data_IF_807435161194
#
_entry.id   IF_807435161194
#
_cell.length_a   1.000
_cell.length_b   1.000
_cell.length_c   1.000
_cell.angle_alpha   90.00
_cell.angle_beta   90.00
_cell.angle_gamma   90.00
#
_symmetry.space_group_name_H-M   'P 1'
#
loop_
_entity.id
_entity.type
_entity.pdbx_description
1 polymer ?
#
# COMPACT_ATOMS: atom_id res chain seq x y z
N UNK A 1 32.62 -17.43 5.93
CA UNK A 1 31.56 -17.96 5.63
C UNK A 1 30.23 -17.21 5.40
N UNK A 2 30.22 -15.94 5.27
CA UNK A 2 29.50 -14.40 5.57
C UNK A 2 27.86 -14.87 5.20
N UNK A 3 27.17 -14.13 5.76
CA UNK A 3 25.70 -14.01 5.46
C UNK A 3 24.28 -15.10 5.95
N UNK A 4 24.43 -14.99 6.68
CA UNK A 4 22.81 -15.60 7.12
C UNK A 4 22.26 -15.06 8.15
N UNK A 5 21.50 -14.23 7.69
CA UNK A 5 20.23 -13.79 8.71
C UNK A 5 19.03 -12.90 7.53
N UNK A 6 18.35 -13.26 7.13
CA UNK A 6 17.22 -12.98 6.30
C UNK A 6 16.04 -12.83 7.38
N UNK A 7 16.05 -11.73 7.63
CA UNK A 7 14.85 -11.14 8.54
C UNK A 7 14.10 -10.62 7.61
N UNK A 8 13.23 -11.09 7.07
CA UNK A 8 11.85 -10.77 6.23
C UNK A 8 10.56 -11.42 6.36
N UNK A 9 10.14 -11.14 7.48
CA UNK A 9 8.48 -10.40 7.20
C UNK A 9 7.81 -11.06 8.11
N UNK A 10 7.26 -11.06 9.25
CA UNK A 10 6.13 -11.03 10.11
C UNK A 10 4.36 -11.48 9.08
N UNK A 11 3.47 -12.50 9.41
CA UNK A 11 2.46 -13.49 8.59
C UNK A 11 1.56 -12.46 9.10
N UNK A 12 0.84 -12.11 7.52
CA UNK A 12 -0.37 -11.23 7.60
C UNK A 12 -1.48 -12.06 8.28
N UNK A 13 -1.92 -11.78 9.34
CA UNK A 13 -3.19 -12.34 10.54
C UNK A 13 -3.58 -11.58 11.64
N UNK A 14 -3.81 -9.99 11.84
CA UNK A 14 -4.78 -9.70 12.68
C UNK A 14 -4.83 -7.82 11.96
N UNK A 15 -5.77 -7.94 11.25
CA UNK A 15 -5.91 -6.59 10.52
C UNK A 15 -7.26 -6.18 11.09
N UNK A 16 -7.70 -5.26 12.27
CA UNK A 16 -8.96 -4.60 12.61
C UNK A 16 -9.90 -4.03 11.65
N UNK A 17 -10.62 -4.29 10.90
CA UNK A 17 -11.35 -2.87 10.00
C UNK A 17 -11.46 -1.24 10.93
N UNK A 18 -10.85 -0.30 10.32
CA UNK A 18 -10.83 0.95 10.84
C UNK A 18 -12.28 1.64 10.18
N UNK A 19 -13.14 2.28 11.50
CA UNK A 19 -14.25 2.83 11.13
C UNK A 19 -14.65 3.68 9.97
N UNK A 20 -15.97 3.32 9.41
CA UNK A 20 -16.16 4.63 8.61
C UNK A 20 -16.74 5.76 9.22
N UNK A 21 -16.87 6.68 9.34
CA UNK A 21 -17.02 8.39 9.79
C UNK A 21 -15.80 9.51 10.35
N UNK A 22 -15.24 9.50 9.15
CA UNK A 22 -15.36 11.00 8.59
C UNK A 22 -14.12 11.37 7.15
N UNK A 23 -14.99 12.40 6.49
CA UNK A 23 -14.75 12.47 4.97
C UNK A 23 -13.38 12.91 4.78
N UNK A 24 -11.88 12.27 5.12
CA UNK A 24 -11.15 12.69 4.73
C UNK A 24 -11.02 11.30 3.81
N UNK A 25 -9.77 11.81 2.81
CA UNK A 25 -9.34 10.81 1.46
C UNK A 25 -8.61 9.71 2.55
N UNK A 26 -9.30 8.64 2.54
CA UNK A 26 -8.83 7.41 3.15
C UNK A 26 -7.81 6.52 2.42
N UNK A 27 -6.53 6.43 3.72
CA UNK A 27 -5.73 5.34 2.62
C UNK A 27 -5.94 3.73 2.56
N UNK A 28 -6.32 3.28 1.03
CA UNK A 28 -6.12 1.84 1.00
C UNK A 28 -5.46 1.29 2.12
N UNK A 29 -6.94 0.43 2.25
CA UNK A 29 -6.54 -0.51 3.63
C UNK A 29 -5.17 -1.61 3.13
N UNK A 30 -5.38 -1.84 1.53
CA UNK A 30 -4.13 -2.69 1.28
C UNK A 30 -3.08 -1.82 1.19
N UNK A 31 -2.55 -0.33 0.72
CA UNK A 31 -1.17 0.60 1.18
C UNK A 31 -0.99 0.44 2.67
N UNK A 32 -1.78 0.53 3.84
CA UNK A 32 -1.65 0.41 5.19
C UNK A 32 -0.82 -0.92 5.64
N UNK A 33 -1.79 -1.59 5.33
CA UNK A 33 -1.16 -3.27 5.58
C UNK A 33 -0.06 -3.46 4.96
N UNK A 34 0.77 -2.88 3.75
CA UNK A 34 2.02 -2.78 2.91
C UNK A 34 2.89 -2.38 3.71
N UNK A 35 2.82 -0.89 3.81
CA UNK A 35 3.59 -0.19 4.53
C UNK A 35 3.22 -0.96 6.07
N UNK A 36 2.93 -1.21 6.90
CA UNK A 36 2.85 -2.37 8.06
C UNK A 36 3.85 -3.10 8.48
N UNK A 37 3.42 -3.79 6.69
CA UNK A 37 4.80 -4.68 6.95
C UNK A 37 6.26 -4.58 6.20
N UNK A 38 5.95 -3.41 6.48
CA UNK A 38 7.95 -2.39 5.81
C UNK A 38 7.84 -2.68 4.79
N UNK A 39 6.37 -2.71 3.49
CA UNK A 39 6.49 -2.56 2.14
C UNK A 39 6.41 -1.01 1.64
N UNK A 40 7.26 -0.87 0.84
CA UNK A 40 7.57 0.39 0.67
C UNK A 40 6.33 0.61 -0.85
N UNK A 41 5.50 2.20 -1.48
CA UNK A 41 4.49 2.04 -2.02
C UNK A 41 5.03 3.51 -3.26
N UNK A 42 4.36 3.33 -4.25
CA UNK A 42 4.31 4.40 -4.62
C UNK A 42 2.76 4.48 -5.93
N UNK A 43 2.60 5.92 -5.76
CA UNK A 43 1.38 6.39 -6.94
C UNK A 43 2.22 6.10 -8.05
N UNK A 44 1.85 5.39 -9.38
CA UNK A 44 2.53 5.41 -10.41
C UNK A 44 1.26 6.01 -11.34
N UNK A 45 -0.02 6.20 -11.34
CA UNK A 45 -0.54 6.64 -11.98
C UNK A 45 -2.06 7.32 -11.21
N UNK A 46 -2.85 8.26 -11.95
CA UNK A 46 -4.23 8.69 -10.92
C UNK A 46 -4.94 9.18 -12.35
N UNK A 47 -6.18 8.74 -12.07
CA UNK A 47 -6.85 9.46 -13.07
C UNK A 47 -8.33 9.80 -12.72
N UNK A 48 -9.28 10.05 -13.84
CA UNK A 48 -10.81 10.66 -13.31
C UNK A 48 -11.84 9.77 -12.14
N UNK A 49 -11.41 8.44 -11.84
CA UNK A 49 -12.02 7.34 -11.47
C UNK A 49 -11.55 6.29 -11.22
N UNK A 50 -10.21 6.11 -11.10
CA UNK A 50 -9.31 5.24 -10.79
C UNK A 50 -7.61 5.58 -10.56
N UNK A 51 -6.75 4.82 -9.50
CA UNK A 51 -5.64 5.44 -9.25
C UNK A 51 -4.87 4.12 -9.19
N UNK A 52 -3.93 3.86 -9.67
CA UNK A 52 -2.71 2.78 -9.80
C UNK A 52 -1.84 3.18 -8.78
N UNK A 53 -1.55 2.24 -7.65
CA UNK A 53 0.02 2.31 -6.52
C UNK A 53 0.61 0.99 -6.61
N UNK A 54 1.80 1.07 -6.98
CA UNK A 54 2.97 0.47 -7.29
C UNK A 54 3.03 -0.13 -5.96
N UNK A 55 3.26 -1.48 -5.36
CA UNK A 55 3.88 -1.94 -4.14
C UNK A 55 5.63 -2.56 -4.58
N UNK A 56 6.56 -2.04 -4.14
CA UNK A 56 7.23 -2.34 -4.31
C UNK A 56 7.69 -2.87 -3.07
N UNK A 57 8.98 -4.06 -3.50
CA UNK A 57 9.96 -4.83 -2.77
C UNK A 57 11.01 -3.97 -1.98
N UNK A 58 11.11 -4.13 -0.66
CA UNK A 58 12.08 -3.39 -0.03
C UNK A 58 13.39 -3.87 -0.23
N UNK A 59 14.00 -4.96 -1.05
CA UNK A 59 15.19 -5.50 -1.23
C UNK A 59 16.10 -4.96 -2.63
N UNK A 60 14.82 -3.91 -3.53
CA UNK A 60 15.42 -3.08 -4.74
C UNK A 60 14.39 -2.37 -5.62
N UNK A 61 13.13 -2.11 -4.79
CA UNK A 61 12.41 -1.40 -5.58
C UNK A 61 11.91 -1.71 -6.69
N UNK A 62 11.66 -3.01 -6.40
CA UNK A 62 11.15 -3.97 -7.78
C UNK A 62 9.36 -4.03 -7.17
N UNK A 63 8.92 -3.77 -8.51
CA UNK A 63 7.17 -3.79 -8.22
C UNK A 63 7.12 -5.34 -8.38
N UNK A 64 6.10 -5.16 -6.99
CA UNK A 64 6.00 -6.89 -6.37
C UNK A 64 4.27 -6.88 -6.85
N UNK A 65 3.44 -5.83 -6.72
CA UNK A 65 2.13 -5.82 -6.97
C UNK A 65 1.57 -4.50 -7.86
N UNK A 66 0.70 -4.56 -8.28
CA UNK A 66 -0.25 -3.12 -9.04
C UNK A 66 -1.59 -3.29 -7.99
N UNK A 67 -1.53 -2.52 -7.02
CA UNK A 67 -2.95 -2.15 -6.62
C UNK A 67 -3.73 -1.19 -7.09
N UNK A 68 -4.82 -1.66 -8.03
CA UNK A 68 -5.62 -0.65 -8.71
C UNK A 68 -6.74 0.09 -7.58
N UNK A 69 -6.92 1.09 -7.72
CA UNK A 69 -7.81 1.72 -6.72
C UNK A 69 -9.00 2.31 -7.55
N UNK A 70 -10.33 2.04 -6.73
CA UNK A 70 -11.65 2.40 -7.60
C UNK A 70 -12.80 2.79 -7.08
N UNK A 71 -12.77 2.90 -5.71
CA UNK A 71 -13.34 3.63 -4.62
C UNK A 71 -12.95 5.09 -4.64
N UNK A 72 -13.91 6.41 -5.07
CA UNK A 72 -14.01 7.51 -5.08
C UNK A 72 -12.69 8.30 -4.03
N UNK A 73 -12.72 7.78 -2.96
CA UNK A 73 -12.33 7.96 -1.39
C UNK A 73 -11.15 8.10 -1.67
N UNK A 74 -10.39 6.67 -2.11
CA UNK A 74 -9.00 6.14 -2.19
C UNK A 74 -8.38 6.66 -3.46
N UNK A 75 -8.74 7.24 -4.72
CA UNK A 75 -8.79 7.50 -5.54
C UNK A 75 -8.29 9.20 -5.21
N UNK A 76 -9.31 10.15 -4.29
CA UNK A 76 -8.75 11.36 -3.61
C UNK A 76 -7.31 10.96 -2.73
N UNK A 77 -7.47 10.10 -1.68
CA UNK A 77 -6.08 9.96 -1.69
C UNK A 77 -4.64 9.94 -1.99
N UNK A 78 -4.71 8.71 -3.53
CA UNK A 78 -3.87 9.16 -4.43
C UNK A 78 -3.81 10.42 -5.19
N UNK A 79 -4.40 11.05 -5.32
CA UNK A 79 -3.93 12.51 -5.99
C UNK A 79 -3.80 13.08 -5.44
N UNK A 80 -3.52 13.03 -3.48
CA UNK A 80 -2.55 14.04 -2.45
C UNK A 80 -1.42 13.39 -2.18
N UNK A 81 -0.86 12.21 -2.41
CA UNK A 81 0.73 11.60 -2.38
C UNK A 81 1.14 11.95 -2.77
#
# INVERSE_FOLDING_TARGET
MSDEADPRAPHPGDATPAHPGDATPAQPEAVERWETAGGTWRVASVGEGSAVVELLRCDGGECVELLRLTEPAEVRWARVQ
#
